data_IF_253369921172
#
_entry.id   IF_253369921172
#
_cell.length_a   1.000
_cell.length_b   1.000
_cell.length_c   1.000
_cell.angle_alpha   90.00
_cell.angle_beta   90.00
_cell.angle_gamma   90.00
#
_symmetry.space_group_name_H-M   'P 1'
#
loop_
_entity.id
_entity.type
_entity.pdbx_description
1 polymer ?
#
# COMPACT_ATOMS: atom_id res chain seq x y z
N UNK A 1 25.33 -22.03 86.83
CA UNK A 1 25.08 -22.77 85.82
C UNK A 1 24.90 -22.12 84.57
N UNK A 2 25.84 -22.75 83.55
CA UNK A 2 25.78 -22.71 82.06
C UNK A 2 24.71 -22.74 81.48
N UNK A 3 24.20 -21.83 80.56
CA UNK A 3 24.16 -21.75 79.36
C UNK A 3 24.47 -20.52 77.99
N UNK A 4 25.42 -20.47 77.12
CA UNK A 4 25.55 -19.95 76.26
C UNK A 4 24.36 -19.96 75.02
N UNK A 5 24.21 -18.85 74.42
CA UNK A 5 23.80 -18.90 72.94
C UNK A 5 24.69 -17.76 72.42
N UNK A 6 25.29 -17.90 71.74
CA UNK A 6 26.18 -17.12 70.82
C UNK A 6 25.09 -16.91 69.16
N UNK A 7 25.65 -15.86 68.53
CA UNK A 7 24.73 -15.22 67.57
C UNK A 7 25.65 -13.94 66.85
N UNK A 8 26.55 -14.15 66.00
CA UNK A 8 26.73 -12.73 65.57
C UNK A 8 26.08 -12.83 64.19
N UNK A 9 25.82 -11.46 63.44
CA UNK A 9 25.91 -11.23 61.84
C UNK A 9 25.93 -9.48 61.80
N UNK A 10 26.72 -9.07 62.43
CA UNK A 10 27.88 -8.31 60.54
C UNK A 10 26.67 -7.13 59.98
N UNK A 11 26.74 -5.94 60.38
CA UNK A 11 26.14 -4.68 59.53
C UNK A 11 26.19 -4.80 58.20
N UNK A 12 25.26 -3.59 57.23
CA UNK A 12 25.81 -3.23 56.40
C UNK A 12 24.73 -2.17 56.37
N UNK A 13 25.60 -0.46 56.05
CA UNK A 13 24.64 0.51 56.52
C UNK A 13 25.33 1.10 54.79
N UNK A 14 23.95 2.28 54.37
CA UNK A 14 24.36 2.70 53.30
C UNK A 14 24.33 2.08 51.80
N UNK A 15 23.85 2.68 50.88
CA UNK A 15 22.90 3.94 50.18
C UNK A 15 21.92 3.70 49.66
N UNK A 16 21.41 4.95 49.30
CA UNK A 16 19.60 4.63 48.95
C UNK A 16 20.35 4.87 47.20
N UNK A 17 19.59 4.34 46.14
CA UNK A 17 19.51 4.61 45.13
C UNK A 17 18.07 5.00 44.49
N UNK A 18 17.67 5.94 44.69
CA UNK A 18 16.37 6.35 43.72
C UNK A 18 16.86 5.91 42.28
N UNK A 19 15.47 5.70 41.73
CA UNK A 19 15.09 5.41 40.45
C UNK A 19 16.03 4.50 39.40
N UNK A 20 15.08 3.42 39.08
CA UNK A 20 15.37 3.22 37.42
C UNK A 20 13.47 3.06 37.53
N UNK A 21 12.83 4.24 37.23
CA UNK A 21 11.48 4.07 36.84
C UNK A 21 11.76 3.31 35.25
N UNK A 22 12.13 2.49 34.85
CA UNK A 22 11.28 1.77 33.45
C UNK A 22 10.02 2.96 33.05
N UNK A 23 10.40 3.54 32.03
CA UNK A 23 9.11 3.99 31.37
C UNK A 23 8.48 2.67 30.55
N UNK A 24 7.64 2.25 30.87
CA UNK A 24 6.72 1.04 29.89
C UNK A 24 5.91 2.47 29.49
N UNK A 25 6.43 2.56 28.28
CA UNK A 25 5.46 4.09 27.79
C UNK A 25 4.65 3.07 26.47
N UNK A 26 3.89 2.02 26.23
CA UNK A 26 3.18 2.04 25.43
C UNK A 26 3.04 0.99 24.58
N UNK A 27 1.93 0.20 24.54
CA UNK A 27 1.92 -0.58 23.79
C UNK A 27 2.34 -1.45 22.07
N UNK A 28 3.19 -2.31 22.84
CA UNK A 28 3.84 -3.20 22.01
C UNK A 28 2.93 -3.79 20.56
N UNK A 29 2.69 -3.04 19.66
CA UNK A 29 1.64 -2.78 18.62
C UNK A 29 2.17 -4.20 17.23
N UNK A 30 3.37 -4.48 17.31
CA UNK A 30 3.80 -5.58 16.40
C UNK A 30 4.63 -6.31 16.56
N UNK A 31 3.91 -7.82 16.49
CA UNK A 31 4.83 -9.15 16.73
C UNK A 31 6.33 -8.64 15.98
N UNK A 32 7.41 -9.19 16.12
CA UNK A 32 8.79 -9.79 15.80
C UNK A 32 8.56 -9.99 14.59
N UNK A 33 7.43 -10.37 13.67
CA UNK A 33 7.13 -11.57 12.66
C UNK A 33 7.10 -9.91 11.64
N UNK A 34 6.26 -9.05 12.31
CA UNK A 34 5.80 -7.94 11.13
C UNK A 34 6.92 -6.75 11.36
N UNK A 35 7.66 -7.10 12.60
CA UNK A 35 9.03 -6.14 12.61
C UNK A 35 10.09 -6.68 10.95
N UNK A 36 9.98 -8.21 11.05
CA UNK A 36 11.17 -8.75 10.39
C UNK A 36 10.78 -8.47 8.89
N UNK A 37 9.50 -7.86 8.58
CA UNK A 37 9.35 -7.16 6.82
C UNK A 37 9.58 -6.48 6.53
N UNK A 38 9.89 -5.78 7.56
CA UNK A 38 9.97 -4.37 6.91
C UNK A 38 11.72 -4.75 6.35
N UNK A 39 11.95 -3.54 4.83
CA UNK A 39 12.96 -3.31 3.87
C UNK A 39 14.10 -2.32 4.94
N UNK A 40 15.35 -3.10 4.71
CA UNK A 40 16.74 -1.72 4.70
C UNK A 40 15.85 -0.37 4.28
N UNK A 41 16.11 0.49 5.18
CA UNK A 41 15.54 2.14 4.96
C UNK A 41 14.42 2.28 4.50
N UNK A 42 13.06 1.31 5.04
CA UNK A 42 12.26 1.77 5.05
C UNK A 42 11.09 2.47 6.07
N UNK A 43 10.53 3.56 5.65
CA UNK A 43 9.97 4.56 6.57
C UNK A 43 9.00 3.62 7.67
N UNK A 44 9.10 3.63 8.34
CA UNK A 44 8.27 2.64 10.00
C UNK A 44 7.50 3.60 10.26
N UNK A 45 7.47 4.69 10.30
CA UNK A 45 6.84 6.23 10.89
C UNK A 45 6.70 7.41 10.05
N UNK A 46 5.36 7.62 9.94
CA UNK A 46 5.19 9.14 9.30
C UNK A 46 4.27 9.89 10.15
N UNK A 47 4.46 11.22 10.14
CA UNK A 47 3.31 12.14 11.19
C UNK A 47 2.91 11.22 12.58
N UNK A 48 3.77 10.92 13.64
CA UNK A 48 3.41 10.53 14.33
C UNK A 48 2.61 8.96 14.58
N UNK A 49 2.68 8.24 13.02
CA UNK A 49 1.37 6.87 13.23
C UNK A 49 2.23 6.45 12.59
N UNK A 50 2.40 5.12 13.06
CA UNK A 50 3.52 4.01 12.59
C UNK A 50 2.63 3.58 11.51
N UNK A 51 3.76 3.42 10.69
CA UNK A 51 3.36 2.33 9.59
C UNK A 51 3.87 0.59 9.46
N UNK A 52 2.77 0.20 8.54
CA UNK A 52 2.99 -1.54 8.54
C UNK A 52 4.18 -1.61 7.39
N UNK A 53 4.57 -3.11 7.17
CA UNK A 53 5.76 -3.08 6.40
C UNK A 53 5.32 -3.14 4.90
N UNK A 54 5.40 -2.68 3.83
CA UNK A 54 4.67 -2.45 2.77
C UNK A 54 4.18 -3.87 1.92
N UNK A 55 5.38 -4.68 1.45
CA UNK A 55 4.75 -6.16 0.89
C UNK A 55 3.97 -6.81 2.46
N UNK A 56 2.78 -7.30 1.46
CA UNK A 56 1.47 -7.90 2.65
C UNK A 56 2.79 -9.35 3.10
N UNK A 57 1.64 -10.31 3.76
CA UNK A 57 2.22 -11.11 3.89
C UNK A 57 1.88 -12.21 3.11
N UNK A 58 1.13 -12.30 1.74
CA UNK A 58 0.90 -13.22 0.88
C UNK A 58 1.21 -13.18 -0.67
N UNK A 59 1.25 -13.46 -1.61
CA UNK A 59 1.59 -13.76 -2.62
C UNK A 59 0.02 -14.06 -3.37
N UNK A 60 -0.74 -12.99 -3.88
CA UNK A 60 -2.15 -13.45 -4.62
C UNK A 60 -2.00 -13.03 -5.82
N UNK A 61 -0.89 -12.89 -6.69
CA UNK A 61 -0.73 -13.13 -7.91
C UNK A 61 -1.40 -13.67 -8.88
N UNK A 62 -1.55 -13.86 -10.09
CA UNK A 62 -2.04 -14.58 -10.96
C UNK A 62 -1.18 -15.85 -11.45
N UNK A 63 0.02 -15.34 -11.58
CA UNK A 63 1.45 -16.00 -12.57
C UNK A 63 2.41 -15.53 -11.98
N UNK A 64 2.68 -15.71 -10.41
CA UNK A 64 3.82 -15.28 -9.57
C UNK A 64 4.03 -13.69 -10.20
N UNK A 65 5.03 -13.40 -9.28
CA UNK A 65 5.61 -12.11 -9.18
C UNK A 65 6.08 -11.42 -10.11
N UNK A 66 5.56 -10.23 -10.98
CA UNK A 66 6.20 -9.64 -12.43
C UNK A 66 7.50 -8.86 -12.07
N UNK A 67 8.08 -8.87 -13.35
CA UNK A 67 9.55 -8.47 -13.11
C UNK A 67 9.70 -7.49 -14.47
N UNK A 68 8.89 -6.16 -14.06
CA UNK A 68 8.97 -5.44 -15.71
C UNK A 68 10.20 -4.67 -15.67
N UNK A 69 10.77 -4.34 -17.05
CA UNK A 69 11.73 -3.85 -16.98
C UNK A 69 11.36 -2.15 -17.83
N UNK A 70 11.81 -1.35 -16.96
CA UNK A 70 11.43 0.67 -17.46
C UNK A 70 11.83 0.50 -18.27
N UNK A 71 12.54 0.19 -18.98
CA UNK A 71 13.33 1.28 -20.25
C UNK A 71 12.40 0.30 -21.49
N UNK A 72 11.59 -0.58 -21.47
CA UNK A 72 10.79 -1.24 -22.54
C UNK A 72 9.58 -0.94 -21.99
N UNK A 73 9.11 -0.59 -20.73
CA UNK A 73 7.66 -0.73 -20.13
C UNK A 73 6.95 0.24 -20.61
N UNK A 74 5.75 0.60 -20.93
CA UNK A 74 4.97 1.38 -21.31
C UNK A 74 3.46 1.56 -20.60
N UNK A 75 3.05 2.87 -20.14
CA UNK A 75 1.79 3.02 -19.91
C UNK A 75 0.76 3.06 -20.81
N UNK A 76 0.27 2.35 -20.68
CA UNK A 76 -1.20 3.06 -21.84
C UNK A 76 -2.30 3.78 -21.62
N UNK A 77 -3.08 4.34 -22.00
CA UNK A 77 -4.21 5.34 -21.85
C UNK A 77 -5.41 4.51 -23.13
N UNK A 78 -6.30 4.32 -23.02
CA UNK A 78 -6.95 3.64 -24.13
C UNK A 78 -8.35 3.71 -23.71
N UNK A 79 -9.44 3.30 -24.62
CA UNK A 79 -10.63 2.82 -24.87
C UNK A 79 -11.54 4.23 -25.21
N UNK A 80 -12.70 4.78 -24.41
CA UNK A 80 -12.86 6.24 -25.26
C UNK A 80 -12.57 7.90 -25.14
N UNK A 81 -11.77 7.34 -25.80
CA UNK A 81 -10.44 8.38 -26.24
C UNK A 81 -10.31 8.83 -27.57
N UNK A 82 -10.19 9.85 -27.70
CA UNK A 82 -9.68 9.98 -29.60
C UNK A 82 -8.71 9.27 -30.53
N UNK A 83 -7.00 9.62 -29.31
CA UNK A 83 -6.17 8.73 -29.75
C UNK A 83 -5.65 7.69 -28.17
N UNK A 84 -5.07 6.54 -28.93
CA UNK A 84 -4.15 5.79 -27.67
C UNK A 84 -2.76 6.87 -27.35
N UNK A 85 -2.67 7.36 -25.80
CA UNK A 85 -1.33 7.77 -25.29
C UNK A 85 -0.82 6.36 -24.54
N UNK A 86 0.78 6.85 -25.04
CA UNK A 86 1.56 5.80 -24.54
C UNK A 86 2.94 6.77 -23.61
N UNK A 87 3.09 6.35 -22.62
CA UNK A 87 3.63 6.91 -21.52
C UNK A 87 5.35 6.06 -21.16
N UNK A 88 5.99 6.70 -21.54
CA UNK A 88 7.27 5.74 -20.50
C UNK A 88 7.64 6.14 -19.33
N UNK A 89 8.02 5.08 -18.15
CA UNK A 89 8.28 5.15 -16.94
C UNK A 89 8.33 6.67 -16.39
N UNK A 90 9.59 6.97 -16.89
CA UNK A 90 10.12 8.87 -17.03
C UNK A 90 8.73 9.16 -16.68
N UNK A 91 8.13 9.37 -18.06
CA UNK A 91 7.22 10.38 -18.39
C UNK A 91 5.97 10.97 -17.26
N UNK A 92 5.58 9.23 -17.23
CA UNK A 92 4.96 9.37 -15.60
C UNK A 92 5.38 10.17 -14.29
N UNK A 93 6.67 9.46 -14.13
CA UNK A 93 7.51 10.04 -13.37
C UNK A 93 7.43 11.52 -13.35
N UNK A 94 7.60 12.89 -14.02
CA UNK A 94 7.77 13.71 -14.64
C UNK A 94 6.36 14.70 -14.20
N UNK A 95 5.24 13.86 -14.03
CA UNK A 95 3.68 14.90 -13.60
C UNK A 95 4.31 14.89 -12.21
N UNK A 96 3.17 15.73 -11.54
CA UNK A 96 3.03 16.14 -9.98
C UNK A 96 2.75 14.88 -8.75
N UNK A 97 3.65 14.92 -8.25
CA UNK A 97 4.28 13.91 -7.18
C UNK A 97 3.01 14.09 -5.75
N UNK A 98 2.18 12.91 -5.70
CA UNK A 98 1.15 13.65 -4.46
C UNK A 98 1.11 11.82 -3.13
N UNK A 99 2.06 12.36 -2.09
CA UNK A 99 1.97 11.59 -1.29
C UNK A 99 0.66 11.28 -0.02
N UNK A 100 0.13 9.53 0.02
CA UNK A 100 -1.20 9.64 0.63
C UNK A 100 -0.46 8.47 1.83
N UNK A 101 -1.13 8.72 2.84
CA UNK A 101 -1.18 7.66 4.24
C UNK A 101 -2.40 6.93 3.93
N UNK A 102 -2.21 5.96 3.29
CA UNK A 102 -3.77 5.11 3.58
C UNK A 102 -3.20 3.33 3.88
N UNK A 103 -4.62 3.52 4.77
CA UNK A 103 -4.85 1.49 5.15
C UNK A 103 -5.25 0.95 4.17
N UNK A 104 -4.67 -0.18 3.49
CA UNK A 104 -4.99 -1.15 2.54
C UNK A 104 -6.17 -2.11 3.80
N UNK A 105 -7.18 -2.60 3.33
CA UNK A 105 -7.97 -3.21 3.95
C UNK A 105 -8.02 -4.54 3.07
N UNK A 106 -7.70 -6.13 3.46
CA UNK A 106 -7.78 -7.44 2.61
C UNK A 106 -8.86 -8.38 3.13
N UNK A 107 -9.64 -8.93 2.34
CA UNK A 107 -10.75 -9.48 2.58
C UNK A 107 -10.57 -10.88 2.83
N UNK A 108 -8.95 -11.35 3.50
CA UNK A 108 -8.82 -12.37 4.27
C UNK A 108 -8.36 -11.95 5.66
N UNK A 109 -8.69 -10.36 5.95
CA UNK A 109 -9.02 -10.14 7.42
C UNK A 109 -7.27 -9.64 7.87
N UNK A 110 -6.94 -9.44 7.02
CA UNK A 110 -5.73 -8.07 7.42
C UNK A 110 -5.82 -6.90 6.58
N UNK A 111 -4.82 -5.90 7.56
CA UNK A 111 -4.76 -4.82 7.31
C UNK A 111 -2.93 -3.87 7.20
N UNK A 112 -2.94 -3.07 5.98
CA UNK A 112 -1.77 -2.62 6.70
C UNK A 112 -1.39 -0.63 5.72
N UNK A 113 -0.88 -0.17 7.16
CA UNK A 113 -0.92 1.42 6.60
C UNK A 113 0.08 1.66 6.23
N UNK A 114 -0.37 2.28 5.07
CA UNK A 114 1.64 2.22 4.44
C UNK A 114 1.33 4.03 3.55
N UNK A 115 2.94 4.65 3.44
CA UNK A 115 2.63 5.64 3.24
C UNK A 115 3.12 5.52 1.26
N UNK A 116 2.12 6.39 0.49
CA UNK A 116 2.42 6.08 -0.58
C UNK A 116 2.66 6.85 -1.37
N UNK A 117 3.60 6.81 -2.07
CA UNK A 117 3.70 8.34 -3.12
C UNK A 117 3.38 7.88 -4.59
N UNK A 118 2.57 8.84 -5.15
CA UNK A 118 2.42 8.31 -6.75
C UNK A 118 1.76 10.19 -7.55
N UNK A 119 1.64 9.43 -8.66
CA UNK A 119 0.28 10.23 -9.31
C UNK A 119 -0.64 10.38 -9.42
N UNK A 120 -1.56 11.40 -9.41
CA UNK A 120 -3.23 11.95 -9.03
C UNK A 120 -3.94 10.74 -10.89
N UNK A 121 -4.56 9.73 -10.55
CA UNK A 121 -5.25 8.83 -12.08
C UNK A 121 -5.63 10.14 -12.65
N UNK A 122 -6.87 10.73 -11.77
CA UNK A 122 -7.33 12.12 -12.73
C UNK A 122 -6.47 12.97 -13.42
N UNK A 123 -5.18 13.02 -13.29
CA UNK A 123 -4.40 13.74 -14.04
C UNK A 123 -3.55 12.93 -15.45
N UNK A 124 -3.46 11.90 -14.69
CA UNK A 124 -3.08 10.95 -16.33
C UNK A 124 -3.89 10.68 -17.18
N UNK A 125 -5.47 10.43 -16.81
CA UNK A 125 -6.55 10.04 -17.37
C UNK A 125 -6.72 11.99 -18.26
N UNK A 126 -6.28 12.83 -17.64
CA UNK A 126 -7.18 14.18 -18.04
C UNK A 126 -5.80 14.51 -19.20
N UNK A 127 -4.62 13.77 -19.32
CA UNK A 127 -3.85 13.84 -20.70
C UNK A 127 -4.61 13.39 -21.92
N UNK A 128 -5.41 12.00 -21.87
CA UNK A 128 -6.42 11.89 -22.84
C UNK A 128 -8.00 12.52 -23.19
N UNK A 129 -7.92 13.43 -22.79
CA UNK A 129 -9.19 14.34 -22.91
C UNK A 129 -10.45 13.67 -23.09
N UNK A 130 -10.95 12.87 -21.73
CA UNK A 130 -11.47 12.17 -20.91
C UNK A 130 -12.95 12.47 -22.25
N UNK A 131 -13.47 10.96 -22.77
CA UNK A 131 -15.08 11.43 -23.77
C UNK A 131 -15.89 11.40 -22.31
N UNK A 132 -16.97 12.63 -22.64
CA UNK A 132 -18.21 12.46 -21.78
C UNK A 132 -19.01 11.79 -21.13
N UNK A 133 -18.60 10.71 -21.91
CA UNK A 133 -19.54 8.91 -21.29
C UNK A 133 -18.45 8.27 -20.74
N UNK A 134 -17.65 8.79 -20.19
CA UNK A 134 -16.40 7.98 -19.39
C UNK A 134 -16.94 7.89 -18.24
N UNK A 135 -17.41 6.57 -17.25
CA UNK A 135 -17.98 6.60 -16.08
C UNK A 135 -16.64 5.64 -15.32
N UNK A 136 -15.92 4.56 -15.76
CA UNK A 136 -15.75 3.54 -15.66
C UNK A 136 -14.06 3.53 -16.35
N UNK A 137 -13.54 3.25 -14.98
CA UNK A 137 -11.96 2.75 -15.51
C UNK A 137 -11.43 1.65 -15.25
N UNK A 138 -10.79 1.05 -16.13
CA UNK A 138 -10.66 -0.15 -16.44
C UNK A 138 -9.24 -0.58 -16.11
N UNK A 139 -8.44 -1.16 -14.79
CA UNK A 139 -6.79 -1.87 -15.28
C UNK A 139 -6.75 -2.75 -15.75
N UNK A 140 -5.82 -3.02 -16.28
CA UNK A 140 -4.96 -3.94 -16.70
C UNK A 140 -3.64 -4.17 -16.26
N UNK A 141 -3.42 -5.37 -15.71
CA UNK A 141 -2.22 -5.46 -15.20
C UNK A 141 -1.67 -6.57 -16.03
N UNK A 142 0.14 -6.52 -16.04
CA UNK A 142 1.25 -7.56 -16.71
C UNK A 142 0.65 -9.34 -16.80
N UNK A 143 0.32 -9.59 -15.31
CA UNK A 143 0.24 -10.71 -15.09
C UNK A 143 -1.26 -11.25 -15.70
N UNK A 144 -2.41 -10.05 -16.54
CA UNK A 144 -4.00 -10.91 -17.13
C UNK A 144 -4.63 -10.27 -15.96
N UNK A 145 -4.09 -9.73 -14.86
CA UNK A 145 -4.99 -9.17 -13.95
C UNK A 145 -6.29 -8.04 -14.49
N UNK A 146 -7.28 -7.51 -13.70
CA UNK A 146 -7.94 -6.65 -14.34
C UNK A 146 -8.86 -6.66 -13.11
N UNK A 147 -8.97 -5.20 -12.92
CA UNK A 147 -10.26 -4.75 -12.40
C UNK A 147 -10.47 -3.06 -12.65
N UNK A 148 -11.56 -3.05 -12.26
CA UNK A 148 -12.19 -1.39 -12.20
C UNK A 148 -12.71 -0.42 -11.30
N UNK A 149 -12.91 0.96 -11.37
CA UNK A 149 -13.53 2.00 -10.18
C UNK A 149 -14.29 2.99 -10.94
N UNK A 150 -15.12 3.42 -10.43
CA UNK A 150 -16.10 4.40 -11.20
C UNK A 150 -15.04 5.83 -11.13
N UNK A 151 -14.93 6.42 -12.52
CA UNK A 151 -14.33 7.53 -13.06
C UNK A 151 -14.86 8.75 -11.45
N UNK A 152 -16.14 8.99 -11.16
CA UNK A 152 -16.30 9.63 -10.32
C UNK A 152 -15.48 9.18 -9.03
N UNK A 153 -14.80 8.38 -8.42
CA UNK A 153 -14.49 7.83 -7.15
C UNK A 153 -12.91 8.24 -7.17
N UNK A 154 -12.56 7.95 -8.52
CA UNK A 154 -10.87 8.49 -8.88
C UNK A 154 -10.81 9.87 -8.45
N UNK A 155 -11.51 10.49 -9.37
CA UNK A 155 -11.61 11.40 -8.53
C UNK A 155 -12.15 12.26 -7.74
N UNK A 156 -13.39 11.95 -7.03
CA UNK A 156 -13.55 12.55 -5.37
C UNK A 156 -12.65 12.07 -4.28
N UNK A 157 -11.76 10.67 -4.56
CA UNK A 157 -10.69 10.32 -3.74
C UNK A 157 -9.30 10.70 -3.86
N UNK A 158 -9.33 11.36 -4.91
CA UNK A 158 -7.92 11.90 -5.44
C UNK A 158 -7.11 10.69 -5.40
N UNK A 159 -7.65 9.32 -6.21
CA UNK A 159 -6.77 7.96 -5.90
C UNK A 159 -5.77 8.37 -6.89
N UNK A 160 -4.66 7.65 -6.79
CA UNK A 160 -3.05 7.64 -6.91
C UNK A 160 -2.35 6.51 -8.17
N UNK A 161 -1.73 6.67 -8.67
CA UNK A 161 -1.10 5.67 -9.61
C UNK A 161 0.44 5.19 -8.70
N UNK A 162 0.58 4.67 -7.59
CA UNK A 162 1.39 4.93 -6.95
C UNK A 162 2.67 4.26 -7.43
N UNK A 163 4.34 4.86 -7.57
CA UNK A 163 5.55 3.79 -8.08
C UNK A 163 6.38 4.06 -6.74
N UNK A 164 6.19 4.50 -5.44
CA UNK A 164 6.61 4.28 -3.80
C UNK A 164 5.88 3.81 -2.57
N UNK A 165 6.42 3.07 -2.04
CA UNK A 165 6.05 2.81 -0.61
C UNK A 165 6.77 3.42 0.69
N UNK A 166 6.37 3.66 1.91
CA UNK A 166 7.01 3.79 2.93
C UNK A 166 8.34 4.80 2.32
N UNK A 167 8.82 5.14 1.21
CA UNK A 167 9.84 6.31 0.91
C UNK A 167 10.52 5.09 -0.04
N UNK A 168 10.51 4.64 -0.07
CA UNK A 168 11.54 3.25 -0.82
C UNK A 168 10.41 3.33 -2.07
N UNK A 169 11.09 3.22 -3.40
CA UNK A 169 10.87 2.74 -5.14
C UNK A 169 9.91 1.49 -4.59
N UNK A 170 8.74 0.92 -5.38
CA UNK A 170 7.92 -0.09 -5.08
C UNK A 170 8.94 -1.82 -5.54
N UNK A 171 8.74 -2.35 -4.27
CA UNK A 171 9.66 -3.77 -4.75
C UNK A 171 8.76 -4.63 -6.13
N UNK A 172 9.45 -5.23 -6.74
CA UNK A 172 8.41 -6.38 -7.71
C UNK A 172 7.08 -7.22 -6.66
N UNK A 173 7.52 -7.14 -5.85
CA UNK A 173 6.11 -7.71 -4.82
C UNK A 173 4.89 -7.06 -4.47
N UNK A 174 5.25 -5.53 -4.33
CA UNK A 174 3.97 -4.72 -4.35
C UNK A 174 3.72 -4.14 -5.93
N UNK A 175 4.02 -4.69 -6.81
CA UNK A 175 3.59 -4.16 -7.78
C UNK A 175 4.19 -3.05 -8.85
N UNK A 176 5.74 -3.26 -8.85
CA UNK A 176 6.79 -2.57 -9.26
C UNK A 176 6.21 -2.18 -11.18
N UNK A 177 6.43 -1.63 -11.75
CA UNK A 177 6.61 -0.03 -11.58
C UNK A 177 5.54 0.68 -10.90
N UNK A 178 4.00 0.12 -10.99
CA UNK A 178 2.97 1.20 -10.64
C UNK A 178 1.78 -0.23 -9.84
N UNK A 179 1.75 0.28 -8.61
CA UNK A 179 -0.06 0.21 -8.52
C UNK A 179 -1.11 1.15 -8.43
N UNK A 180 -2.33 0.79 -8.20
CA UNK A 180 -3.47 1.45 -8.09
C UNK A 180 -3.57 1.64 -6.65
N UNK A 181 -3.50 2.29 -5.72
CA UNK A 181 -3.90 3.14 -4.49
C UNK A 181 -5.15 3.22 -4.38
N UNK A 182 -6.44 1.99 -4.18
CA UNK A 182 -7.66 2.48 -4.02
C UNK A 182 -8.24 2.90 -2.62
N UNK A 183 -7.95 3.44 -2.17
CA UNK A 183 -8.41 3.75 -0.89
C UNK A 183 -10.13 3.88 -0.49
N UNK A 184 -10.21 3.10 0.45
CA UNK A 184 -11.36 2.81 1.14
C UNK A 184 -12.36 1.68 0.09
N UNK A 185 -11.60 0.84 -0.43
CA UNK A 185 -11.42 -0.62 -1.32
C UNK A 185 -10.83 -1.19 -1.12
N UNK A 186 -11.43 -2.20 -0.72
CA UNK A 186 -11.00 -4.11 -0.88
C UNK A 186 -9.84 -3.90 -1.71
N UNK A 187 -8.55 -4.91 -0.96
CA UNK A 187 -7.13 -4.82 -1.64
C UNK A 187 -7.08 -5.86 -2.92
N UNK A 188 -8.39 -6.39 -3.31
CA UNK A 188 -8.17 -6.34 -5.21
C UNK A 188 -8.48 -6.05 -5.78
N UNK A 189 -9.41 -4.35 -5.31
CA UNK A 189 -9.22 -3.29 -6.18
C UNK A 189 -7.83 -2.75 -6.75
N UNK A 190 -6.84 -2.76 -5.51
CA UNK A 190 -5.58 -2.22 -6.03
C UNK A 190 -4.54 -3.09 -7.20
N UNK A 191 -5.05 -3.13 -8.14
CA UNK A 191 -4.39 -3.29 -9.26
C UNK A 191 -2.52 -3.35 -9.15
N UNK A 192 -2.00 -4.39 -9.07
CA UNK A 192 -0.42 -4.15 -9.01
C UNK A 192 0.06 -4.29 -10.62
N UNK A 193 1.51 -3.86 -11.01
CA UNK A 193 2.11 -4.27 -12.27
C UNK A 193 0.88 -3.53 -12.90
N UNK A 194 0.50 -2.63 -13.15
CA UNK A 194 -0.70 -2.01 -13.83
C UNK A 194 0.41 -1.31 -15.35
N UNK A 195 -0.31 -2.17 -16.41
CA UNK A 195 -0.22 -1.55 -17.73
C UNK A 195 -0.30 -0.75 -18.82
N UNK A 196 -1.93 -0.61 -18.34
CA UNK A 196 -3.21 -0.09 -19.04
C UNK A 196 -4.20 0.55 -18.36
N UNK A 197 -4.34 1.86 -18.33
CA UNK A 197 -5.59 2.43 -17.53
C UNK A 197 -6.97 2.52 -19.49
N UNK A 198 -7.82 1.97 -18.84
CA UNK A 198 -8.66 1.80 -20.12
C UNK A 198 -10.03 2.64 -19.42
N UNK A 199 -10.63 3.98 -20.68
CA UNK A 199 -11.86 4.56 -20.13
C UNK A 199 -12.74 3.59 -21.24
N UNK A 200 -13.72 3.52 -20.04
CA UNK A 200 -15.16 2.45 -20.16
C UNK A 200 -16.06 3.41 -20.06
N UNK A 201 -17.71 2.88 -20.83
CA UNK A 201 -18.92 3.39 -20.25
C UNK A 201 -19.58 2.32 -19.58
N UNK A 202 -18.92 1.01 -19.49
CA UNK A 202 -19.35 -0.07 -18.63
C UNK A 202 -19.32 -0.31 -17.39
N UNK A 203 -20.40 0.44 -16.65
CA UNK A 203 -20.75 0.64 -15.27
C UNK A 203 -20.66 -0.74 -14.46
N UNK A 204 -20.48 -1.35 -15.28
CA UNK A 204 -20.97 -3.05 -14.84
C UNK A 204 -19.61 -4.29 -15.24
N UNK A 205 -18.67 -3.12 -15.35
CA UNK A 205 -17.17 -4.51 -15.76
C UNK A 205 -16.63 -5.20 -14.50
N UNK A 206 -16.62 -5.96 -14.50
CA UNK A 206 -16.26 -7.06 -14.08
C UNK A 206 -14.50 -7.61 -14.25
N UNK A 207 -13.95 -7.64 -13.33
CA UNK A 207 -12.58 -7.79 -13.74
C UNK A 207 -12.45 -9.02 -12.97
N UNK A 208 -10.88 -9.73 -12.78
CA UNK A 208 -10.51 -10.73 -12.10
C UNK A 208 -11.53 -11.49 -11.06
N UNK A 209 -11.54 -10.66 -10.24
CA UNK A 209 -12.36 -11.45 -8.76
C UNK A 209 -13.64 -11.22 -8.76
N UNK A 210 -13.74 -10.22 -9.63
CA UNK A 210 -15.30 -9.47 -9.90
C UNK A 210 -16.53 -10.49 -10.33
N UNK A 211 -15.41 -11.73 -11.54
CA UNK A 211 -15.93 -12.56 -11.95
C UNK A 211 -16.08 -13.93 -11.26
N UNK A 212 -15.35 -14.10 -10.26
CA UNK A 212 -15.21 -15.26 -9.11
C UNK A 212 -16.67 -14.79 -8.17
N UNK A 213 -17.25 -13.80 -8.52
CA UNK A 213 -18.25 -13.76 -7.77
C UNK A 213 -18.28 -11.98 -6.23
N UNK A 214 -16.99 -11.93 -6.43
CA UNK A 214 -16.58 -10.74 -5.37
C UNK A 214 -17.60 -9.37 -5.60
N UNK A 215 -17.43 -8.31 -4.79
CA UNK A 215 -18.51 -7.42 -4.73
C UNK A 215 -17.58 -6.52 -5.72
N UNK A 216 -18.68 -5.82 -6.35
CA UNK A 216 -17.84 -5.43 -7.58
C UNK A 216 -17.62 -3.52 -7.36
N UNK A 217 -18.48 -3.00 -5.83
CA UNK A 217 -18.17 -1.64 -5.58
C UNK A 217 -16.86 -2.25 -4.93
N UNK A 218 -16.96 -2.82 -3.79
CA UNK A 218 -15.94 -3.35 -3.05
C UNK A 218 -15.32 -2.63 -2.36
N UNK A 219 -16.20 -1.47 -1.32
CA UNK A 219 -16.16 -0.09 -0.22
C UNK A 219 -15.80 -1.29 1.06
N UNK A 220 -14.94 -0.72 1.37
CA UNK A 220 -14.48 -1.42 3.13
C UNK A 220 -15.92 -0.49 4.46
N UNK A 221 -16.17 -1.28 5.10
CA UNK A 221 -17.27 -1.13 5.98
C UNK A 221 -16.67 0.10 7.08
#
# INVERSE_FOLDING_TARGET
>A
MSKIKFGILFGLLCIGLSGCGTFDNGVDVHSQATLSRFRENEVTEYQGKFLDPSIGPEDNSISGVQHLNITTYRLKITGLITEEIILTYDEVLALETHQRLITLHCVTGWDATILWEGILLSDLIALAHPGVDVTTIIFHASDGYTTSLPYSVIKDKQLILAYKSNGLTLPDELGYPFIVVAEEKYGYKWARWVTEIELSSDSNYKGYWEKFGYDNIADVD
#
